data_IF_226364966114
#
_entry.id   IF_226364966114
#
_cell.length_a   1.000
_cell.length_b   1.000
_cell.length_c   1.000
_cell.angle_alpha   90.00
_cell.angle_beta   90.00
_cell.angle_gamma   90.00
#
_symmetry.space_group_name_H-M   'P 1'
#
loop_
_entity.id
_entity.type
_entity.pdbx_description
1 polymer ?
#
# COMPACT_ATOMS: atom_id res chain seq x y z
N UNK A 1 -5.82 9.53 -10.57
CA UNK A 1 -4.87 8.67 -10.76
C UNK A 1 -3.64 9.57 -9.21
N UNK A 2 -2.42 8.83 -8.94
CA UNK A 2 -1.77 9.73 -8.40
C UNK A 2 -0.33 9.23 -8.12
N UNK A 3 0.59 9.66 -7.70
CA UNK A 3 2.27 9.00 -7.52
C UNK A 3 2.52 8.82 -5.73
N UNK A 4 3.12 7.83 -5.62
CA UNK A 4 3.86 7.52 -4.30
C UNK A 4 4.93 7.44 -4.36
N UNK A 5 6.34 8.26 -3.81
CA UNK A 5 7.46 7.98 -3.82
C UNK A 5 7.81 7.09 -1.93
N UNK A 6 8.01 6.09 -2.42
CA UNK A 6 8.72 5.46 -0.87
C UNK A 6 9.87 5.58 -0.65
N UNK A 7 10.38 5.76 0.27
CA UNK A 7 11.92 5.92 0.89
C UNK A 7 12.56 3.69 1.31
N UNK A 8 13.38 4.05 1.16
CA UNK A 8 14.11 3.02 1.37
C UNK A 8 13.80 2.11 2.60
N UNK A 9 13.22 0.66 2.19
CA UNK A 9 12.09 -0.03 3.49
C UNK A 9 11.37 0.50 4.01
N UNK A 10 10.61 1.50 3.62
CA UNK A 10 9.57 1.96 3.97
C UNK A 10 8.28 1.27 3.16
N UNK A 11 7.07 1.16 4.07
CA UNK A 11 5.79 0.76 3.65
C UNK A 11 4.74 2.06 3.07
N UNK A 12 3.49 1.89 2.66
CA UNK A 12 2.56 2.46 1.73
C UNK A 12 1.25 1.40 1.42
N UNK A 13 0.44 2.58 1.65
CA UNK A 13 -0.75 1.63 1.21
C UNK A 13 -1.29 0.95 2.34
N UNK A 14 -0.74 1.68 3.79
CA UNK A 14 -0.60 1.20 5.34
C UNK A 14 -1.28 2.11 6.02
N UNK A 15 -2.52 1.78 7.15
CA UNK A 15 -3.02 0.59 7.27
C UNK A 15 -3.52 0.33 6.17
N UNK A 16 -3.85 -1.19 6.56
CA UNK A 16 -4.33 -2.33 5.59
C UNK A 16 -5.93 -1.50 5.40
N UNK A 17 -6.51 -1.67 4.15
CA UNK A 17 -7.84 -0.96 3.81
C UNK A 17 -7.95 -1.70 2.43
N UNK A 18 -8.79 -1.68 2.12
CA UNK A 18 -10.45 -2.17 1.04
C UNK A 18 -10.60 -0.79 0.48
N UNK A 19 -10.76 -0.98 -1.18
CA UNK A 19 -11.82 -0.18 -2.04
C UNK A 19 -12.42 -0.43 -2.61
N UNK A 20 -13.82 -0.62 -3.07
CA UNK A 20 -14.52 -1.42 -3.79
C UNK A 20 -13.90 -1.14 -5.38
N UNK A 21 -13.24 -0.12 -5.73
CA UNK A 21 -13.03 0.81 -6.79
C UNK A 21 -11.84 -0.36 -7.60
N UNK A 22 -11.64 -1.09 -9.17
CA UNK A 22 -10.31 -1.70 -9.45
C UNK A 22 -9.18 -0.62 -8.98
N UNK A 23 -7.95 -1.05 -9.40
CA UNK A 23 -6.88 -0.03 -9.41
C UNK A 23 -5.98 -1.29 -10.26
N UNK A 24 -4.66 0.06 -10.71
CA UNK A 24 -3.57 -0.23 -11.36
C UNK A 24 -2.19 0.36 -10.45
N UNK A 25 -1.13 -0.28 -10.32
CA UNK A 25 -0.25 0.21 -10.28
C UNK A 25 0.82 -0.04 -11.33
N UNK A 26 1.63 1.00 -11.74
CA UNK A 26 2.83 0.75 -12.27
C UNK A 26 4.07 1.24 -11.52
N UNK A 27 5.54 0.49 -11.72
CA UNK A 27 6.38 0.77 -10.60
C UNK A 27 8.16 1.03 -11.12
N UNK A 28 8.49 1.61 -10.67
CA UNK A 28 9.72 1.86 -10.97
C UNK A 28 10.61 2.01 -9.45
N UNK A 29 11.72 1.56 -9.83
CA UNK A 29 13.10 2.03 -8.68
C UNK A 29 14.47 3.16 -9.37
N UNK A 30 14.70 3.21 -8.07
CA UNK A 30 16.39 4.40 -8.66
C UNK A 30 17.16 3.63 -9.20
N UNK A 31 16.92 2.14 -9.12
CA UNK A 31 18.10 0.93 -9.77
C UNK A 31 17.47 0.01 -10.34
N UNK A 32 17.60 -0.17 -11.69
CA UNK A 32 17.10 -1.46 -12.64
C UNK A 32 16.90 -2.82 -11.44
N UNK A 33 17.67 -3.24 -11.08
CA UNK A 33 17.71 -4.43 -9.85
C UNK A 33 16.98 -4.09 -8.18
N UNK A 34 16.15 -2.88 -8.45
CA UNK A 34 15.15 -2.37 -7.17
C UNK A 34 14.48 -3.50 -7.02
N UNK A 35 14.02 -4.10 -5.78
CA UNK A 35 12.92 -4.44 -5.56
C UNK A 35 11.98 -4.39 -4.24
N UNK A 36 10.57 -4.82 -4.05
CA UNK A 36 9.91 -4.53 -3.26
C UNK A 36 8.67 -5.38 -3.10
N UNK A 37 7.72 -5.57 -2.51
CA UNK A 37 6.85 -6.70 -2.22
C UNK A 37 5.83 -5.80 -2.20
N UNK A 38 4.59 -6.79 -2.60
CA UNK A 38 2.94 -6.24 -2.22
C UNK A 38 2.10 -7.31 -1.82
N UNK A 39 1.05 -6.98 -0.90
CA UNK A 39 0.18 -7.91 -0.54
C UNK A 39 -1.01 -7.66 -2.06
N UNK A 40 -1.51 -8.86 -2.21
CA UNK A 40 -3.11 -8.87 -2.36
C UNK A 40 -4.07 -9.69 -1.89
N UNK A 41 -5.10 -9.31 -1.15
CA UNK A 41 -5.24 -10.22 0.50
C UNK A 41 -4.34 -10.66 0.95
N UNK A 42 -4.32 -12.14 0.73
CA UNK A 42 -3.36 -12.73 1.80
C UNK A 42 -1.94 -13.28 1.15
N UNK A 43 -1.96 -12.83 -0.26
CA UNK A 43 -1.02 -13.36 -1.02
C UNK A 43 0.28 -12.38 -1.31
N UNK A 44 1.59 -12.23 -1.02
CA UNK A 44 2.71 -11.97 -1.25
C UNK A 44 3.36 -11.76 -2.20
N UNK A 45 3.44 -10.76 -3.20
CA UNK A 45 4.24 -10.63 -4.41
C UNK A 45 5.70 -9.73 -4.49
N UNK A 46 6.50 -9.99 -5.43
CA UNK A 46 7.34 -9.43 -5.34
C UNK A 46 7.25 -8.47 -6.56
N UNK A 47 7.34 -7.13 -6.19
CA UNK A 47 7.62 -5.84 -6.91
C UNK A 47 8.77 -5.82 -7.76
N UNK A 48 8.98 -5.67 -9.20
CA UNK A 48 9.95 -5.48 -10.11
C UNK A 48 10.35 -4.24 -10.62
N UNK A 49 11.45 -3.65 -11.05
CA UNK A 49 11.55 -2.29 -11.74
C UNK A 49 11.00 -2.76 -12.59
N UNK A 50 10.03 -1.06 -13.26
CA UNK A 50 8.90 -1.30 -14.62
C UNK A 50 7.94 -2.21 -14.78
N UNK A 51 7.71 -3.26 -13.46
CA UNK A 51 6.61 -4.20 -13.40
C UNK A 51 5.24 -3.52 -12.84
N UNK A 52 3.91 -4.39 -13.13
CA UNK A 52 2.59 -3.80 -12.90
C UNK A 52 2.09 -4.28 -12.00
N UNK A 53 0.64 -3.74 -11.40
CA UNK A 53 0.10 -4.82 -10.98
C UNK A 53 -1.39 -4.62 -11.39
N UNK A 54 -2.49 -5.32 -11.60
CA UNK A 54 -4.33 -5.20 -11.38
C UNK A 54 -4.69 -5.73 -9.99
N UNK A 55 -5.28 -4.73 -9.46
CA UNK A 55 -6.35 -5.48 -8.41
C UNK A 55 -7.71 -5.11 -8.48
N UNK A 56 -8.45 -6.12 -8.15
CA UNK A 56 -10.22 -6.16 -8.40
C UNK A 56 -10.46 -5.26 -6.88
N UNK A 57 -11.68 -4.66 -7.13
CA UNK A 57 -11.96 -3.90 -5.51
C UNK A 57 -12.12 -4.98 -4.61
N UNK A 58 -12.17 -4.23 -3.32
CA UNK A 58 -12.21 -4.93 -2.51
C UNK A 58 -10.91 -5.94 -1.92
N UNK A 59 -9.90 -5.59 -2.58
CA UNK A 59 -8.63 -6.20 -2.26
C UNK A 59 -7.80 -5.37 -1.25
N UNK A 60 -7.16 -6.15 -0.36
CA UNK A 60 -6.30 -5.37 0.63
C UNK A 60 -4.40 -5.20 -0.06
N UNK A 61 -4.09 -4.36 0.07
CA UNK A 61 -2.88 -4.25 -1.07
C UNK A 61 -1.87 -3.43 0.09
N UNK A 62 -1.06 -3.58 1.03
CA UNK A 62 -0.07 -2.64 1.30
C UNK A 62 1.02 -3.23 0.72
N UNK A 63 2.35 -2.21 0.52
CA UNK A 63 3.22 -2.14 -0.38
C UNK A 63 4.66 -1.76 0.58
N UNK A 64 5.67 -2.10 0.13
CA UNK A 64 6.90 -2.08 1.21
C UNK A 64 8.25 -2.06 -0.27
N UNK A 65 8.74 -1.13 0.01
CA UNK A 65 10.24 -1.12 -1.08
C UNK A 65 11.28 -1.76 -0.33
N UNK A 66 12.26 -2.72 -0.61
CA UNK A 66 13.03 -3.40 -0.11
C UNK A 66 14.24 -1.65 0.60
N UNK A 67 15.11 -2.57 1.72
CA UNK A 67 16.08 -1.32 2.15
C UNK A 67 16.97 -1.23 1.00
N UNK A 68 17.93 0.20 0.94
CA UNK A 68 18.79 0.48 0.20
C UNK A 68 18.10 1.01 -1.39
N UNK A 69 16.80 0.28 -1.05
CA UNK A 69 16.10 0.86 -2.78
C UNK A 69 15.16 1.96 -2.41
N UNK A 70 14.52 2.59 -3.40
CA UNK A 70 13.49 3.57 -2.98
C UNK A 70 12.27 3.07 -4.49
N UNK A 71 11.52 3.02 -3.67
CA UNK A 71 10.49 2.98 -5.03
C UNK A 71 9.49 3.79 -5.19
N UNK A 72 9.56 4.18 -6.34
CA UNK A 72 7.99 5.32 -7.08
C UNK A 72 7.18 4.48 -7.81
N UNK A 73 6.02 4.79 -7.45
CA UNK A 73 4.71 3.69 -8.22
C UNK A 73 3.53 4.86 -8.64
N UNK A 74 2.88 4.93 -9.78
CA UNK A 74 1.70 5.54 -10.01
C UNK A 74 0.60 4.70 -9.88
N UNK A 75 -0.64 5.20 -9.69
CA UNK A 75 -2.22 4.46 -9.55
C UNK A 75 -3.15 5.53 -10.46
N UNK A 76 -4.10 4.03 -11.12
CA UNK A 76 -5.20 4.66 -11.43
C UNK A 76 -6.26 3.66 -10.88
N UNK A 77 -7.02 4.68 -10.42
CA UNK A 77 -8.78 4.07 -9.69
C UNK A 77 -9.75 3.77 -11.05
N UNK A 78 -10.49 3.21 -10.98
CA UNK A 78 -11.59 3.31 -12.06
C UNK A 78 -12.71 4.03 -11.44
N UNK A 79 -13.61 4.88 -11.37
CA UNK A 79 -14.47 5.39 -10.54
C UNK A 79 -15.31 4.16 -11.08
N UNK A 80 -16.22 3.78 -10.46
CA UNK A 80 -17.61 2.84 -10.47
C UNK A 80 -18.76 4.15 -10.64
N UNK A 81 -19.92 3.25 -11.46
CA UNK A 81 -21.16 4.18 -11.42
C UNK A 81 -21.53 4.25 -9.94
N UNK A 82 -22.07 5.65 -9.38
CA UNK A 82 -22.45 6.10 -8.26
C UNK A 82 -21.41 5.74 -6.92
N UNK A 83 -20.53 5.10 -7.52
CA UNK A 83 -19.44 4.67 -6.07
C UNK A 83 -18.46 5.67 -6.15
N UNK A 84 -18.57 6.86 -6.14
CA UNK A 84 -16.79 7.79 -6.21
C UNK A 84 -15.58 6.81 -5.14
N UNK A 85 -14.14 7.13 -5.83
CA UNK A 85 -12.98 6.40 -5.12
C UNK A 85 -13.11 7.23 -3.79
N UNK A 86 -13.51 8.28 -3.54
CA UNK A 86 -13.15 9.00 -2.27
C UNK A 86 -13.97 8.97 -1.20
N UNK A 87 -14.91 8.37 -1.18
CA UNK A 87 -15.94 7.65 0.14
C UNK A 87 -16.03 6.09 0.29
N UNK A 88 -14.91 5.64 -0.10
CA UNK A 88 -15.14 3.73 -0.15
C UNK A 88 -14.00 3.36 0.67
N UNK A 89 -12.57 4.17 1.49
CA UNK A 89 -11.92 3.54 2.11
C UNK A 89 -12.77 2.64 3.33
N UNK A 90 -12.57 1.12 3.16
CA UNK A 90 -12.67 0.66 4.92
C UNK A 90 -11.29 0.15 5.11
N UNK A 91 -11.39 0.26 6.02
CA UNK A 91 -10.25 -0.21 7.00
C UNK A 91 -10.21 -1.85 7.33
N UNK A 92 -9.39 -2.00 7.28
CA UNK A 92 -9.22 -3.48 8.23
C UNK A 92 -9.05 -3.79 9.92
N UNK A 93 -10.21 -4.22 10.17
CA UNK A 93 -10.73 -4.13 11.65
C UNK A 93 -9.23 -4.27 12.48
N UNK A 94 -8.82 -5.92 12.06
CA UNK A 94 -7.42 -5.89 12.90
C UNK A 94 -6.32 -4.65 12.97
N UNK A 95 -6.56 -3.91 12.29
CA UNK A 95 -5.47 -3.22 12.18
C UNK A 95 -5.70 -1.30 12.21
N UNK A 96 -7.04 -1.49 12.63
CA UNK A 96 -7.72 0.29 12.80
C UNK A 96 -7.46 0.96 13.81
N UNK A 97 -6.86 0.14 14.53
CA UNK A 97 -6.80 0.63 15.83
C UNK A 97 -5.01 1.86 15.51
N UNK A 98 -4.81 1.19 14.77
CA UNK A 98 -3.83 2.69 13.80
C UNK A 98 -4.40 3.56 13.38
N UNK A 99 -5.61 3.75 13.47
CA UNK A 99 -5.85 5.21 12.95
C UNK A 99 -6.21 5.94 14.28
N UNK A 100 -6.36 5.33 15.71
CA UNK A 100 -6.90 6.08 16.85
C UNK A 100 -5.91 7.15 17.17
N UNK A 101 -5.94 8.28 17.68
CA UNK A 101 -5.20 9.49 18.12
C UNK A 101 -3.81 9.07 19.60
N UNK A 102 -4.40 7.67 20.20
CA UNK A 102 -3.44 6.93 21.23
C UNK A 102 -2.72 6.17 20.36
N UNK A 103 -2.72 5.87 18.82
CA UNK A 103 -1.76 4.92 18.55
C UNK A 103 -0.30 4.78 19.00
N UNK A 104 0.15 5.43 19.05
CA UNK A 104 1.86 6.13 18.97
C UNK A 104 1.95 5.29 20.45
N UNK A 105 0.82 5.49 21.43
CA UNK A 105 0.99 5.05 22.77
C UNK A 105 0.87 3.80 23.03
N UNK A 106 0.73 3.07 21.87
CA UNK A 106 0.45 1.87 22.04
C UNK A 106 1.23 0.37 21.04
N UNK A 107 2.08 1.15 20.46
CA UNK A 107 3.15 0.89 19.36
C UNK A 107 4.37 0.10 20.45
N UNK A 108 4.07 -1.45 20.34
CA UNK A 108 5.77 -1.48 21.12
C UNK A 108 6.75 -1.04 20.48
N UNK A 109 7.48 -0.70 21.61
CA UNK A 109 9.03 -0.34 21.81
C UNK A 109 10.15 -0.92 23.08
N UNK A 110 11.54 -0.79 22.74
CA UNK A 110 12.06 -1.47 23.68
C UNK A 110 12.35 -1.09 24.85
N UNK A 111 12.12 0.03 25.07
CA UNK A 111 11.90 1.14 26.38
C UNK A 111 10.48 0.85 26.69
N UNK A 112 9.43 0.71 26.32
CA UNK A 112 7.70 0.19 26.77
C UNK A 112 7.72 -1.24 27.54
N UNK A 113 7.67 -0.87 29.04
CA UNK A 113 7.40 -2.27 29.69
C UNK A 113 5.75 -2.76 29.52
#
# INVERSE_FOLDING_TARGET
>A
GGEVSNSPGRWSGYAPHTQPQPEVYTYKFDRPQGFGACFIGDNAFKIAHNSWSELSGGTRQPQVTAPCYAMWYSWMIRHLPNNPSNKTRIDDPDHEWLMQPDADEKIWSPTKK
#
